data_IF_247873721826
#
_entry.id   IF_247873721826
#
_cell.length_a   1.000
_cell.length_b   1.000
_cell.length_c   1.000
_cell.angle_alpha   90.00
_cell.angle_beta   90.00
_cell.angle_gamma   90.00
#
_symmetry.space_group_name_H-M   'P 1'
#
loop_
_entity.id
_entity.type
_entity.pdbx_description
1 polymer ?
#
# COMPACT_ATOMS: atom_id res chain seq x y z
N UNK A 1 -34.46 -15.51 -36.09
CA UNK A 1 -33.01 -15.79 -35.67
C UNK A 1 -32.17 -15.26 -35.48
N UNK A 2 -32.13 -14.42 -33.89
CA UNK A 2 -30.83 -13.74 -33.58
C UNK A 2 -29.95 -14.60 -32.26
N UNK A 3 -29.12 -14.84 -32.86
CA UNK A 3 -27.93 -16.32 -32.38
C UNK A 3 -26.96 -14.67 -32.37
N UNK A 4 -26.96 -13.67 -31.98
CA UNK A 4 -25.76 -12.75 -31.91
C UNK A 4 -25.73 -12.98 -30.10
N UNK A 5 -24.81 -13.08 -29.69
CA UNK A 5 -23.98 -12.30 -28.70
C UNK A 5 -23.89 -12.31 -27.16
N UNK A 6 -24.39 -14.03 -26.68
CA UNK A 6 -23.53 -14.37 -25.38
C UNK A 6 -22.37 -14.29 -25.97
N UNK A 7 -21.67 -12.96 -25.20
CA UNK A 7 -20.09 -13.00 -25.81
C UNK A 7 -19.98 -12.93 -24.24
N UNK A 8 -19.94 -14.13 -23.39
CA UNK A 8 -19.71 -14.63 -21.70
C UNK A 8 -18.41 -13.20 -21.41
N UNK A 9 -19.57 -12.67 -20.65
CA UNK A 9 -18.54 -11.67 -20.42
C UNK A 9 -17.40 -12.65 -19.11
N UNK A 10 -15.78 -12.66 -19.20
CA UNK A 10 -15.21 -13.63 -18.63
C UNK A 10 -15.45 -13.09 -17.21
N UNK A 11 -15.24 -13.77 -15.96
CA UNK A 11 -15.02 -13.26 -14.79
C UNK A 11 -14.09 -12.60 -14.38
N UNK A 12 -14.46 -11.47 -13.40
CA UNK A 12 -13.18 -10.64 -13.64
C UNK A 12 -11.26 -10.97 -12.93
N UNK A 13 -11.69 -12.42 -12.35
CA UNK A 13 -10.46 -13.04 -11.99
C UNK A 13 -10.08 -13.52 -13.06
N UNK A 14 -10.75 -14.46 -14.19
CA UNK A 14 -9.97 -14.73 -15.41
C UNK A 14 -9.58 -13.78 -16.71
N UNK A 15 -9.81 -12.77 -16.26
CA UNK A 15 -9.83 -11.55 -17.56
C UNK A 15 -8.70 -10.54 -16.97
N UNK A 16 -8.10 -10.73 -15.53
CA UNK A 16 -7.32 -10.36 -14.70
C UNK A 16 -5.78 -10.72 -14.97
N UNK A 17 -6.21 -12.20 -14.67
CA UNK A 17 -4.71 -13.58 -15.33
C UNK A 17 -4.37 -13.58 -16.67
N UNK A 18 -5.71 -13.25 -17.18
CA UNK A 18 -5.39 -12.97 -18.91
C UNK A 18 -4.48 -12.06 -19.21
N UNK A 19 -4.68 -11.31 -19.03
CA UNK A 19 -3.71 -9.53 -18.50
C UNK A 19 -2.71 -9.86 -18.60
N UNK A 20 -2.29 -10.10 -17.07
CA UNK A 20 -0.90 -10.38 -16.52
C UNK A 20 0.08 -11.26 -17.60
N UNK A 21 -0.94 -12.60 -18.25
CA UNK A 21 -0.09 -13.32 -19.53
C UNK A 21 0.35 -12.29 -20.56
N UNK A 22 -0.41 -11.28 -20.91
CA UNK A 22 0.35 -10.41 -22.15
C UNK A 22 1.92 -9.77 -21.51
N UNK A 23 2.73 -9.16 -22.66
CA UNK A 23 3.80 -8.56 -22.22
C UNK A 23 3.82 -7.46 -21.35
N UNK A 24 3.08 -6.29 -21.86
CA UNK A 24 2.41 -5.27 -21.05
C UNK A 24 1.90 -5.36 -19.10
N UNK A 25 0.62 -6.77 -19.11
CA UNK A 25 0.36 -7.26 -18.12
C UNK A 25 1.69 -7.62 -16.77
N UNK A 26 2.81 -8.34 -17.63
CA UNK A 26 3.74 -8.45 -17.31
C UNK A 26 5.14 -7.87 -16.59
N UNK A 27 5.61 -6.80 -17.04
CA UNK A 27 5.98 -5.50 -17.03
C UNK A 27 5.35 -4.53 -15.60
N UNK A 28 4.19 -5.08 -15.83
CA UNK A 28 3.02 -4.46 -14.83
C UNK A 28 3.40 -5.28 -13.25
N UNK A 29 3.36 -6.17 -13.50
CA UNK A 29 3.57 -7.44 -12.39
C UNK A 29 5.03 -7.07 -11.54
N UNK A 30 5.49 -7.16 -12.85
CA UNK A 30 7.04 -6.66 -12.21
C UNK A 30 7.68 -5.41 -12.06
N UNK A 31 7.12 -4.76 -11.98
CA UNK A 31 7.08 -3.69 -11.50
C UNK A 31 6.20 -3.60 -10.13
N UNK A 32 4.61 -3.85 -10.00
CA UNK A 32 4.40 -4.43 -8.66
C UNK A 32 5.02 -5.29 -7.09
N UNK A 33 5.78 -6.34 -7.44
CA UNK A 33 6.64 -6.80 -7.14
C UNK A 33 8.19 -6.04 -6.43
N UNK A 34 8.54 -5.13 -7.64
CA UNK A 34 9.34 -4.35 -6.78
C UNK A 34 9.28 -3.19 -6.15
N UNK A 35 7.86 -2.58 -6.48
CA UNK A 35 7.26 -1.76 -5.03
C UNK A 35 7.09 -2.29 -4.01
N UNK A 36 6.29 -3.71 -3.81
CA UNK A 36 6.25 -4.14 -2.79
C UNK A 36 7.40 -4.80 -1.91
N UNK A 37 7.97 -5.24 -2.34
CA UNK A 37 9.62 -5.84 -1.80
C UNK A 37 10.28 -4.27 -1.16
N UNK A 38 9.86 -2.96 -1.04
CA UNK A 38 10.23 -2.24 -0.55
C UNK A 38 9.43 -1.63 0.43
N UNK A 39 8.23 -2.42 0.81
CA UNK A 39 6.98 -2.13 1.58
C UNK A 39 7.20 -2.98 2.33
N UNK A 40 7.09 -4.38 1.59
CA UNK A 40 6.80 -5.48 3.21
C UNK A 40 8.38 -6.20 3.53
N UNK A 41 9.04 -5.37 3.18
CA UNK A 41 10.14 -6.45 3.86
C UNK A 41 10.92 -5.25 5.02
N UNK A 42 10.08 -4.61 5.61
CA UNK A 42 9.68 -4.17 7.04
C UNK A 42 8.82 -4.41 8.31
N UNK A 43 8.21 -5.24 7.12
CA UNK A 43 6.90 -5.95 7.67
C UNK A 43 7.01 -7.04 9.00
N UNK A 44 6.78 -7.55 9.97
CA UNK A 44 7.18 -8.13 11.15
C UNK A 44 5.96 -8.93 11.58
N UNK A 45 5.87 -10.30 11.91
CA UNK A 45 4.71 -10.91 12.46
C UNK A 45 5.05 -12.40 11.74
N UNK A 46 3.72 -13.12 11.84
CA UNK A 46 3.66 -14.78 11.96
C UNK A 46 2.44 -14.87 10.49
N UNK A 47 1.83 -13.89 10.44
CA UNK A 47 0.53 -14.73 9.29
C UNK A 47 0.39 -13.51 8.33
N UNK A 48 0.66 -13.71 7.02
CA UNK A 48 0.42 -12.97 6.14
C UNK A 48 -0.30 -13.52 4.89
N UNK A 49 -1.43 -12.63 4.49
CA UNK A 49 -2.23 -12.92 3.77
C UNK A 49 -2.11 -12.10 2.47
N UNK A 50 -1.94 -12.58 1.29
CA UNK A 50 -2.57 -11.86 0.17
C UNK A 50 -4.17 -12.02 -0.52
N UNK A 51 -4.81 -11.06 -0.84
CA UNK A 51 -6.28 -11.41 -1.05
C UNK A 51 -5.69 -11.05 -2.51
N UNK A 52 -6.00 -11.52 -3.93
CA UNK A 52 -5.74 -11.14 -5.27
C UNK A 52 -6.75 -12.22 -6.14
N UNK A 53 -6.83 -12.04 -7.86
CA UNK A 53 -7.46 -12.90 -8.41
C UNK A 53 -6.37 -13.20 -8.80
N UNK A 54 -4.88 -13.44 -9.10
CA UNK A 54 -4.09 -14.00 -9.85
C UNK A 54 -2.66 -14.41 -8.81
N UNK A 55 -2.90 -15.82 -8.82
CA UNK A 55 -1.84 -16.33 -7.85
C UNK A 55 -0.40 -16.70 -7.93
N UNK A 56 -0.07 -16.13 -9.45
CA UNK A 56 1.22 -16.24 -9.86
C UNK A 56 1.76 -14.90 -9.72
N UNK A 57 1.12 -13.97 -9.39
CA UNK A 57 1.66 -12.54 -8.75
C UNK A 57 1.44 -12.38 -7.58
N UNK A 58 2.58 -13.12 -7.07
CA UNK A 58 2.97 -12.59 -5.41
C UNK A 58 3.89 -11.24 -4.97
N UNK A 59 3.01 -10.46 -4.07
CA UNK A 59 4.04 -10.24 -4.09
C UNK A 59 4.26 -9.56 -2.09
N UNK A 60 4.04 -10.87 -1.40
CA UNK A 60 5.05 -11.19 -0.61
C UNK A 60 6.31 -11.79 -0.05
N UNK A 61 6.94 -12.12 -1.44
CA UNK A 61 8.04 -12.80 -1.51
C UNK A 61 9.42 -12.22 -0.43
N UNK A 62 9.49 -10.90 -0.88
CA UNK A 62 10.40 -10.12 0.03
C UNK A 62 10.21 -10.17 1.64
N UNK A 63 8.89 -10.16 1.98
CA UNK A 63 8.43 -10.48 3.75
C UNK A 63 9.00 -11.58 4.45
N UNK A 64 9.94 -10.94 5.66
CA UNK A 64 10.25 -11.95 6.46
C UNK A 64 8.87 -12.47 7.35
N UNK A 65 7.80 -12.47 7.26
CA UNK A 65 6.75 -12.96 7.75
C UNK A 65 6.98 -14.85 7.40
N UNK A 66 6.84 -15.39 8.29
CA UNK A 66 6.56 -17.01 8.30
C UNK A 66 5.82 -17.10 7.27
N UNK A 67 4.32 -17.51 7.71
CA UNK A 67 3.19 -18.00 7.31
C UNK A 67 2.63 -17.03 6.35
N UNK A 68 2.58 -17.53 4.99
CA UNK A 68 2.27 -17.00 3.72
C UNK A 68 1.13 -17.69 2.80
N UNK A 69 0.09 -16.67 2.79
CA UNK A 69 -1.26 -17.48 2.33
C UNK A 69 -2.07 -16.50 1.30
N UNK A 70 -1.69 -17.24 0.15
CA UNK A 70 -2.71 -16.50 -0.97
C UNK A 70 -4.07 -16.80 -0.90
N UNK A 71 -4.81 -15.86 -1.21
CA UNK A 71 -6.82 -16.01 -1.25
C UNK A 71 -6.91 -15.45 -2.56
N UNK A 72 -7.96 -16.06 -3.34
CA UNK A 72 -8.58 -15.48 -4.44
C UNK A 72 -9.83 -16.57 -4.42
N UNK A 73 -10.71 -15.35 -5.18
CA UNK A 73 -12.31 -15.92 -5.18
C UNK A 73 -12.64 -16.73 -6.24
N UNK A 74 -11.76 -17.26 -6.71
CA UNK A 74 -12.02 -18.71 -7.59
C UNK A 74 -11.25 -20.02 -7.45
N UNK A 75 -11.26 -20.99 -7.23
CA UNK A 75 -9.68 -22.20 -7.74
C UNK A 75 -8.91 -21.76 -9.46
N UNK A 76 -7.78 -22.02 -9.03
CA UNK A 76 -6.98 -21.87 -10.39
C UNK A 76 -6.16 -23.18 -10.56
N UNK A 77 -6.65 -23.29 -11.53
CA UNK A 77 -5.11 -24.80 -11.98
C UNK A 77 -3.72 -23.88 -11.57
N UNK A 78 -2.98 -24.96 -10.67
CA UNK A 78 -1.68 -24.57 -10.52
C UNK A 78 -1.32 -23.79 -9.08
N UNK A 79 -2.70 -23.49 -8.61
CA UNK A 79 -2.67 -22.87 -6.75
C UNK A 79 -1.63 -23.95 -6.26
N UNK A 80 -0.91 -22.82 -5.17
CA UNK A 80 0.01 -23.60 -4.04
C UNK A 80 -1.13 -24.20 -2.80
N UNK A 81 -0.62 -25.23 -2.10
CA UNK A 81 -1.24 -25.55 -0.98
C UNK A 81 -1.11 -24.87 0.45
N UNK A 82 -0.98 -23.69 -0.14
CA UNK A 82 -0.86 -22.33 1.24
C UNK A 82 -2.01 -21.82 0.05
N UNK A 83 -3.05 -21.53 -0.83
CA UNK A 83 -4.14 -20.88 -1.38
C UNK A 83 -5.42 -21.12 -0.47
N UNK A 84 -6.00 -20.56 -0.44
CA UNK A 84 -7.12 -20.20 0.14
C UNK A 84 -8.25 -19.81 -1.07
N UNK A 85 -9.93 -20.70 -1.17
CA UNK A 85 -10.61 -19.92 -2.19
C UNK A 85 -11.77 -18.93 -1.38
N UNK A 86 -11.69 -17.83 -1.59
CA UNK A 86 -12.74 -17.27 -0.34
C UNK A 86 -13.08 -15.92 -1.11
N UNK A 87 -14.02 -15.00 -1.03
CA UNK A 87 -14.80 -13.84 -1.79
C UNK A 87 -14.06 -12.79 -0.65
N UNK A 88 -13.38 -11.41 -1.47
CA UNK A 88 -12.78 -10.74 -0.70
C UNK A 88 -13.21 -10.00 0.23
N UNK A 89 -14.76 -9.37 0.12
CA UNK A 89 -15.58 -9.46 1.25
C UNK A 89 -16.15 -9.85 2.71
N UNK A 90 -15.46 -11.08 2.64
CA UNK A 90 -16.13 -12.03 3.21
C UNK A 90 -14.76 -13.19 3.83
N UNK A 91 -14.03 -12.44 4.11
CA UNK A 91 -12.86 -13.43 4.66
C UNK A 91 -13.14 -14.56 5.84
N UNK A 92 -12.64 -16.03 5.48
CA UNK A 92 -12.95 -17.03 5.90
C UNK A 92 -11.60 -17.22 7.31
N UNK A 93 -11.53 -15.62 7.91
CA UNK A 93 -10.54 -15.66 9.31
C UNK A 93 -11.00 -14.57 10.24
N UNK A 94 -10.14 -15.49 11.44
CA UNK A 94 -10.75 -14.70 13.14
C UNK A 94 -10.09 -13.46 13.09
N UNK A 95 -11.02 -12.58 13.54
CA UNK A 95 -11.00 -10.83 13.91
C UNK A 95 -9.57 -10.90 14.81
N UNK A 96 -8.85 -10.08 14.18
CA UNK A 96 -7.30 -9.88 14.52
C UNK A 96 -6.45 -11.00 14.66
N UNK A 97 -6.21 -11.38 13.94
CA UNK A 97 -5.46 -13.39 13.37
C UNK A 97 -4.30 -12.25 12.51
N UNK A 98 -4.53 -11.74 11.49
CA UNK A 98 -3.60 -11.11 10.70
C UNK A 98 -2.59 -10.27 11.07
N UNK A 99 -0.98 -10.42 10.95
CA UNK A 99 -0.08 -9.24 11.22
C UNK A 99 -0.33 -8.56 9.43
N UNK A 100 -0.16 -9.48 8.90
CA UNK A 100 -0.23 -8.45 7.18
C UNK A 100 -1.56 -8.64 6.65
N UNK A 101 -2.09 -7.81 5.90
CA UNK A 101 -2.72 -7.97 4.64
C UNK A 101 -2.41 -7.65 3.30
N UNK A 102 -2.56 -7.81 2.38
CA UNK A 102 -2.13 -7.28 0.94
C UNK A 102 -3.54 -7.92 0.42
N UNK A 103 -3.51 -6.36 0.05
CA UNK A 103 -4.87 -6.06 -1.31
C UNK A 103 -4.78 -5.58 -3.11
N UNK A 104 -4.11 -6.98 -3.20
CA UNK A 104 -3.53 -6.81 -4.64
C UNK A 104 -4.89 -6.85 -6.17
N UNK A 105 -5.43 -5.22 -6.50
CA UNK A 105 -6.13 -4.92 -7.26
C UNK A 105 -7.44 -5.79 -6.44
N UNK A 106 -7.69 -6.10 -5.43
CA UNK A 106 -8.78 -6.34 -4.99
C UNK A 106 -10.21 -5.55 -4.93
N UNK A 107 -9.47 -4.22 -4.55
CA UNK A 107 -10.83 -3.15 -4.59
C UNK A 107 -11.32 -2.99 -5.82
N UNK A 108 -10.33 -2.86 -6.56
CA UNK A 108 -10.93 -1.90 -8.00
C UNK A 108 -11.84 -3.34 -8.87
N UNK A 109 -11.54 -3.95 -8.56
CA UNK A 109 -12.95 -5.26 -9.33
C UNK A 109 -13.95 -5.89 -8.59
N UNK A 110 -14.22 -5.15 -6.77
CA UNK A 110 -15.04 -5.78 -5.76
C UNK A 110 -16.60 -4.74 -6.34
N UNK A 111 -17.46 -5.00 -6.12
CA UNK A 111 -18.66 -4.53 -6.02
C UNK A 111 -18.72 -3.76 -4.74
N UNK A 112 -18.31 -4.38 -3.69
CA UNK A 112 -18.27 -3.17 -2.49
C UNK A 112 -16.91 -3.06 -1.84
N UNK A 113 -16.05 -2.48 -2.51
CA UNK A 113 -14.71 -1.99 -2.33
C UNK A 113 -14.44 -1.46 -0.79
N UNK A 114 -15.83 -1.20 0.67
CA UNK A 114 -15.89 -0.28 1.24
C UNK A 114 -15.72 -1.67 2.12
N UNK A 115 -16.51 -2.70 1.87
CA UNK A 115 -16.86 -3.84 2.88
C UNK A 115 -15.36 -4.87 2.58
N UNK A 116 -14.69 -4.85 1.51
CA UNK A 116 -13.66 -5.58 1.52
C UNK A 116 -12.30 -4.58 2.26
N UNK A 117 -12.38 -3.62 2.36
CA UNK A 117 -11.70 -2.71 3.11
C UNK A 117 -11.87 -3.04 4.92
N UNK A 118 -13.22 -3.11 4.98
CA UNK A 118 -13.68 -3.39 6.34
C UNK A 118 -13.43 -5.11 6.86
N UNK A 119 -13.02 -5.64 6.17
CA UNK A 119 -12.66 -7.19 6.40
C UNK A 119 -11.26 -7.21 6.51
N UNK A 120 -10.58 -6.53 5.52
CA UNK A 120 -9.24 -6.57 6.25
C UNK A 120 -8.99 -5.79 7.08
N UNK A 121 -9.60 -4.99 7.70
CA UNK A 121 -9.30 -3.96 8.66
C UNK A 121 -9.58 -5.21 10.12
N UNK A 122 -11.21 -5.85 9.73
CA UNK A 122 -11.41 -6.62 10.87
C UNK A 122 -10.18 -7.66 11.05
N UNK A 123 -9.84 -8.33 10.31
CA UNK A 123 -8.62 -9.32 10.02
C UNK A 123 -7.56 -9.23 10.87
N UNK A 124 -6.77 -8.14 10.64
CA UNK A 124 -6.01 -7.39 11.01
C UNK A 124 -5.91 -7.20 12.42
N UNK A 125 -4.87 -7.35 13.24
CA UNK A 125 -4.33 -7.33 14.52
C UNK A 125 -3.92 -5.57 14.59
N UNK A 126 -4.47 -5.43 15.84
CA UNK A 126 -4.27 -3.39 15.80
C UNK A 126 -2.25 -4.22 15.96
N UNK A 127 -2.23 -2.83 15.44
CA UNK A 127 -0.75 -2.27 15.40
C UNK A 127 -0.63 -3.17 13.77
N UNK A 128 -1.07 -3.99 13.00
CA UNK A 128 -0.42 -5.14 11.90
C UNK A 128 -0.40 -3.62 10.61
N UNK A 129 -0.24 -4.41 9.49
CA UNK A 129 0.27 -3.68 8.56
C UNK A 129 -0.75 -3.95 6.85
N UNK A 130 -1.10 -3.34 6.38
CA UNK A 130 -2.26 -3.45 5.20
C UNK A 130 -1.42 -2.81 4.10
N UNK A 131 -1.41 -3.75 3.08
CA UNK A 131 -0.96 -2.67 1.42
C UNK A 131 -1.81 -3.06 0.08
N UNK A 132 -2.30 -1.81 0.26
CA UNK A 132 -3.22 -1.47 -0.76
C UNK A 132 -2.43 -1.49 -2.00
N UNK A 133 -3.09 -2.51 -3.36
CA UNK A 133 -2.46 -2.02 -4.12
C UNK A 133 -3.73 -2.14 -5.35
N UNK A 134 -3.70 -0.76 -5.85
CA UNK A 134 -4.89 0.15 -6.90
C UNK A 134 -4.45 0.67 -8.41
N UNK A 135 -4.84 0.46 -9.13
CA UNK A 135 -5.32 1.12 -10.55
C UNK A 135 -5.33 2.76 -10.06
N UNK A 136 -4.35 3.47 -10.32
CA UNK A 136 -4.76 5.06 -10.11
C UNK A 136 -5.25 6.16 -11.56
N UNK A 137 -6.71 6.15 -10.94
CA UNK A 137 -7.09 6.99 -12.20
C UNK A 137 -6.28 8.60 -12.95
N UNK A 138 -5.83 8.96 -11.75
CA UNK A 138 -5.14 10.21 -12.23
C UNK A 138 -3.74 10.10 -12.49
N UNK A 139 -3.76 8.69 -13.09
CA UNK A 139 -2.43 7.92 -14.19
C UNK A 139 -2.94 9.18 -15.91
N UNK A 140 -1.54 8.46 -16.58
CA UNK A 140 -2.73 8.77 -17.79
C UNK A 140 -3.38 7.42 -18.44
N UNK A 141 -2.83 6.17 -17.92
CA UNK A 141 -4.04 5.41 -18.34
C UNK A 141 -5.41 5.75 -17.73
N UNK A 142 -5.57 6.25 -16.37
CA UNK A 142 -6.89 7.01 -16.36
C UNK A 142 -7.48 7.71 -17.19
N UNK A 143 -6.63 8.53 -17.58
CA UNK A 143 -6.93 9.97 -18.85
C UNK A 143 -7.31 8.94 -19.94
N UNK A 144 -6.59 7.67 -20.32
CA UNK A 144 -7.05 7.36 -21.59
C UNK A 144 -8.32 6.34 -21.40
N UNK A 145 -8.13 5.96 -20.18
CA UNK A 145 -9.81 5.10 -20.08
C UNK A 145 -11.40 5.53 -20.31
N UNK A 146 -11.06 6.72 -20.23
CA UNK A 146 -12.48 7.95 -20.83
C UNK A 146 -12.75 7.76 -21.94
N UNK A 147 -11.78 7.30 -23.01
CA UNK A 147 -11.76 7.00 -24.36
C UNK A 147 -12.12 5.16 -24.76
N UNK A 148 -11.71 4.39 -23.78
CA UNK A 148 -11.86 3.07 -23.98
C UNK A 148 -13.04 2.24 -23.27
N UNK A 149 -13.79 3.11 -22.73
CA UNK A 149 -14.87 2.60 -21.99
C UNK A 149 -15.56 1.27 -22.41
N UNK A 150 -15.85 0.47 -21.89
CA UNK A 150 -16.23 -1.03 -22.71
C UNK A 150 -15.52 -1.73 -22.72
N UNK A 151 -14.20 -1.66 -22.68
CA UNK A 151 -13.06 -2.17 -23.26
C UNK A 151 -12.60 -3.04 -22.31
N UNK A 152 -12.05 -4.50 -22.48
CA UNK A 152 -11.28 -5.34 -21.43
C UNK A 152 -10.36 -4.92 -20.66
N UNK A 153 -9.68 -5.39 -19.92
CA UNK A 153 -8.58 -4.99 -18.47
C UNK A 153 -7.72 -4.71 -19.55
N UNK A 154 -6.78 -3.43 -19.37
CA UNK A 154 -6.80 -2.75 -17.63
C UNK A 154 -7.83 -1.75 -17.43
N UNK A 155 -8.89 -1.38 -18.68
CA UNK A 155 -9.67 -0.54 -18.67
C UNK A 155 -10.96 -0.34 -17.83
N UNK A 156 -11.28 -2.00 -17.52
CA UNK A 156 -12.47 -2.47 -16.67
C UNK A 156 -12.02 -2.13 -15.22
N UNK A 157 -11.14 -1.52 -14.60
CA UNK A 157 -10.64 -1.64 -13.16
C UNK A 157 -11.24 -0.81 -13.10
N UNK A 158 -11.85 -0.11 -12.10
CA UNK A 158 -12.41 0.83 -11.08
C UNK A 158 -11.24 1.85 -10.92
N UNK A 159 -10.14 1.62 -10.23
CA UNK A 159 -9.39 2.39 -9.55
C UNK A 159 -9.98 3.30 -8.51
N UNK A 160 -8.87 3.47 -7.57
CA UNK A 160 -8.68 4.69 -6.89
C UNK A 160 -7.64 5.47 -6.80
N UNK A 161 -8.19 7.00 -6.32
CA UNK A 161 -7.32 7.81 -6.23
C UNK A 161 -7.18 7.91 -4.61
N UNK A 162 -5.59 8.34 -4.81
CA UNK A 162 -4.66 8.61 -3.42
C UNK A 162 -5.61 9.05 -2.59
N UNK A 163 -6.15 10.06 -2.47
CA UNK A 163 -7.02 10.94 -1.76
C UNK A 163 -8.71 9.96 -1.10
N UNK A 164 -8.81 9.23 -2.09
CA UNK A 164 -9.72 8.41 -1.82
C UNK A 164 -9.45 7.30 -0.71
N UNK A 165 -9.25 6.45 -1.33
CA UNK A 165 -8.24 5.65 -0.75
C UNK A 165 -7.86 5.93 1.17
N UNK A 166 -7.04 6.93 1.42
CA UNK A 166 -6.78 7.55 2.34
C UNK A 166 -7.46 8.02 3.28
N UNK A 167 -8.80 8.68 3.06
CA UNK A 167 -10.21 9.28 3.79
C UNK A 167 -10.91 7.82 4.07
N UNK A 168 -10.83 6.58 3.27
CA UNK A 168 -11.36 5.34 3.70
C UNK A 168 -10.61 4.59 4.58
N UNK A 169 -9.13 4.74 4.77
CA UNK A 169 -8.46 4.44 5.88
C UNK A 169 -8.58 5.00 6.76
N UNK A 170 -9.03 5.96 6.72
CA UNK A 170 -9.16 7.13 7.97
C UNK A 170 -10.24 6.68 8.64
N UNK A 171 -11.05 6.68 8.02
CA UNK A 171 -12.53 5.48 8.88
C UNK A 171 -12.40 4.46 9.29
N UNK A 172 -11.36 3.62 9.20
CA UNK A 172 -11.13 2.09 9.73
C UNK A 172 -10.33 2.43 10.58
N UNK A 173 -9.35 3.26 11.21
CA UNK A 173 -8.67 3.67 12.05
C UNK A 173 -7.16 3.13 11.75
N UNK A 174 -6.73 3.08 10.30
CA UNK A 174 -5.77 2.90 9.37
C UNK A 174 -4.79 4.23 9.50
N UNK A 175 -3.64 4.48 9.88
CA UNK A 175 -2.96 5.29 9.49
C UNK A 175 -2.07 4.98 8.47
N UNK A 176 -1.93 5.87 7.49
CA UNK A 176 -0.82 6.11 6.17
C UNK A 176 0.05 6.03 6.91
N UNK A 177 1.83 4.90 6.69
CA UNK A 177 2.45 5.09 6.81
C UNK A 177 3.52 5.42 5.45
N UNK A 178 3.12 5.01 4.13
CA UNK A 178 4.10 5.70 2.76
C UNK A 178 2.91 4.75 1.93
N UNK A 179 2.85 5.99 1.34
CA UNK A 179 2.17 5.69 -0.52
C UNK A 179 3.17 6.02 -1.50
N UNK A 180 3.66 5.25 -2.29
CA UNK A 180 4.22 5.27 -3.47
C UNK A 180 3.42 4.85 -5.16
N UNK A 181 3.95 5.74 -6.49
CA UNK A 181 3.14 5.34 -7.44
C UNK A 181 3.97 5.04 -8.34
N UNK A 182 3.99 3.99 -9.12
CA UNK A 182 4.99 3.73 -10.64
C UNK A 182 3.86 3.20 -11.55
N UNK A 183 5.45 2.95 -12.23
CA UNK A 183 4.59 2.66 -13.76
C UNK A 183 3.95 3.66 -14.91
N UNK A 184 5.13 4.34 -15.50
CA UNK A 184 4.51 5.42 -16.19
C UNK A 184 4.51 4.77 -18.13
N UNK A 185 4.43 4.05 -17.98
CA UNK A 185 4.62 3.31 -19.65
C UNK A 185 3.27 3.75 -20.04
N UNK A 186 3.21 4.21 -21.55
CA UNK A 186 2.06 4.17 -22.28
C UNK A 186 1.27 2.92 -22.80
N UNK A 187 -0.04 2.71 -22.43
CA UNK A 187 -0.44 1.21 -22.64
C UNK A 187 -0.35 1.00 -23.96
N UNK A 188 0.57 0.79 -24.65
CA UNK A 188 1.13 0.29 -26.14
C UNK A 188 1.22 -1.43 -26.17
N UNK A 189 0.35 -2.01 -26.35
CA UNK A 189 0.75 -3.90 -26.59
C UNK A 189 1.25 -3.76 -27.72
N UNK A 190 1.96 -2.79 -28.95
CA UNK A 190 2.78 -2.90 -29.82
C UNK A 190 4.25 -2.97 -29.84
N UNK A 191 4.74 -3.76 -29.78
CA UNK A 191 6.42 -3.57 -29.62
C UNK A 191 7.08 -2.44 -30.36
N UNK A 192 6.92 -2.44 -31.32
CA UNK A 192 7.60 -1.20 -32.20
C UNK A 192 7.38 0.05 -31.67
N UNK A 193 5.86 0.65 -31.36
CA UNK A 193 5.65 1.74 -30.88
C UNK A 193 6.12 1.77 -29.27
N UNK A 194 6.21 0.88 -28.59
CA UNK A 194 7.17 0.52 -27.14
C UNK A 194 8.63 1.63 -27.31
N UNK A 195 9.18 0.77 -27.32
CA UNK A 195 10.36 1.07 -27.86
C UNK A 195 10.21 2.68 -28.79
N UNK A 196 9.57 3.15 -29.47
CA UNK A 196 10.03 4.45 -30.18
C UNK A 196 8.84 5.28 -28.98
N UNK A 197 8.18 5.05 -27.60
CA UNK A 197 7.65 6.24 -26.98
C UNK A 197 8.49 6.06 -25.49
N UNK A 198 9.35 5.09 -25.47
CA UNK A 198 9.88 4.66 -24.41
C UNK A 198 10.27 6.03 -23.54
N UNK A 199 11.16 6.90 -24.21
CA UNK A 199 11.65 8.24 -23.97
C UNK A 199 10.70 9.31 -23.27
N UNK A 200 9.19 9.05 -23.92
CA UNK A 200 8.44 9.57 -22.85
C UNK A 200 7.61 9.03 -21.21
N UNK A 201 8.33 7.92 -20.72
CA UNK A 201 8.02 7.33 -19.81
C UNK A 201 8.94 8.00 -19.00
N UNK A 202 10.27 8.63 -19.35
CA UNK A 202 11.68 9.12 -18.39
C UNK A 202 10.60 11.17 -18.31
N UNK A 203 10.22 11.14 -19.31
CA UNK A 203 9.70 12.56 -18.90
C UNK A 203 8.53 12.58 -18.25
N UNK A 204 7.73 11.63 -18.10
CA UNK A 204 6.50 11.32 -16.81
C UNK A 204 6.93 11.16 -15.74
N UNK A 205 7.78 10.22 -15.76
CA UNK A 205 8.41 9.91 -13.73
C UNK A 205 9.03 11.72 -13.40
N UNK A 206 9.11 12.49 -13.94
CA UNK A 206 9.11 14.04 -13.47
C UNK A 206 7.99 14.75 -12.81
N UNK A 207 6.77 14.11 -13.18
CA UNK A 207 5.57 14.30 -12.73
C UNK A 207 5.43 13.92 -11.54
N UNK A 208 4.14 14.71 -10.42
CA UNK A 208 4.04 14.68 -9.18
C UNK A 208 4.09 13.00 -8.78
N UNK A 209 4.26 12.80 -7.48
CA UNK A 209 4.81 11.53 -6.98
C UNK A 209 3.39 10.39 -7.13
N UNK A 210 2.28 10.64 -7.18
CA UNK A 210 1.15 9.69 -7.77
C UNK A 210 0.41 9.94 -9.12
N UNK A 211 1.40 9.98 -9.66
CA UNK A 211 1.60 9.95 -11.52
C UNK A 211 1.13 8.94 -11.79
N UNK A 212 1.97 7.79 -11.32
CA UNK A 212 1.79 6.56 -11.71
C UNK A 212 0.56 5.56 -12.01
N UNK A 213 0.83 4.46 -12.45
CA UNK A 213 -0.75 3.85 -12.85
C UNK A 213 -0.68 2.73 -11.95
N UNK A 214 -0.09 2.13 -11.22
CA UNK A 214 0.06 1.67 -9.67
C UNK A 214 0.64 2.49 -8.76
N UNK A 215 -1.19 2.24 -8.14
CA UNK A 215 -0.78 3.11 -6.27
C UNK A 215 -0.49 2.13 -5.40
N UNK A 216 0.46 2.08 -4.92
CA UNK A 216 0.64 1.00 -3.51
C UNK A 216 0.33 2.34 -2.12
N UNK A 217 -0.80 1.45 -1.28
CA UNK A 217 -0.36 2.38 0.27
C UNK A 217 -0.01 1.73 1.14
N UNK A 218 0.98 1.42 2.00
CA UNK A 218 0.88 0.93 3.17
C UNK A 218 0.73 1.93 4.35
N UNK A 219 -0.50 0.87 4.83
CA UNK A 219 -1.09 1.47 6.52
C UNK A 219 -0.56 0.51 7.73
N UNK A 220 -0.85 1.00 8.94
CA UNK A 220 -0.90 0.73 9.84
C UNK A 220 -2.35 0.48 10.56
N UNK A 221 -2.69 -0.16 11.10
CA UNK A 221 -4.02 -0.60 12.26
C UNK A 221 -3.67 0.24 13.14
N UNK A 222 -4.28 1.13 13.91
CA UNK A 222 -3.84 1.97 15.42
C UNK A 222 -4.84 1.21 16.51
N UNK A 223 -3.81 1.35 17.16
CA UNK A 223 -4.23 0.27 18.47
C UNK A 223 -5.51 1.57 19.31
N UNK A 224 -6.36 0.91 19.36
CA UNK A 224 -7.58 1.74 19.85
C UNK A 224 -7.36 1.84 21.65
N UNK A 225 -6.93 3.03 21.74
CA UNK A 225 -7.26 3.10 23.41
C UNK A 225 -5.48 3.98 23.92
N UNK A 226 -4.53 3.89 22.71
CA UNK A 226 -3.02 5.02 23.27
C UNK A 226 -3.53 6.05 22.38
N UNK A 227 -4.63 6.84 23.48
CA UNK A 227 -4.35 8.34 23.20
C UNK A 227 -2.41 8.44 23.50
N UNK A 228 -1.82 8.82 22.75
CA UNK A 228 -0.46 9.08 23.36
C UNK A 228 -0.95 10.41 24.22
N UNK A 229 -0.68 10.01 25.78
CA UNK A 229 -0.76 11.26 26.94
C UNK A 229 0.54 11.58 26.86
N UNK A 230 0.34 13.31 26.08
CA UNK A 230 1.69 14.04 25.91
C UNK A 230 1.90 14.02 27.68
N UNK A 231 3.43 13.41 27.87
CA UNK A 231 3.67 14.22 29.41
C UNK A 231 3.76 15.25 29.28
N UNK A 232 2.80 15.89 30.26
CA UNK A 232 2.68 17.04 30.78
C UNK A 232 3.95 17.42 31.81
N UNK A 233 5.18 16.71 31.31
CA UNK A 233 6.34 17.46 32.01
C UNK A 233 6.26 18.56 31.85
N UNK A 234 5.98 19.77 32.21
CA UNK A 234 6.64 21.16 32.27
C UNK A 234 8.01 20.41 33.54
N UNK A 235 8.74 21.03 32.64
CA UNK A 235 10.32 21.37 32.29
C UNK A 235 10.33 22.06 33.86
N UNK A 236 9.98 21.88 34.88
CA UNK A 236 10.28 22.63 36.25
C UNK A 236 12.03 23.40 35.66
N UNK A 237 11.86 24.83 35.84
CA UNK A 237 12.72 25.29 36.14
C UNK A 237 13.46 25.71 36.89
N UNK A 238 14.68 24.76 36.89
CA UNK A 238 15.82 24.82 38.22
C UNK A 238 15.71 26.33 38.25
N UNK A 239 15.70 26.49 39.36
CA UNK A 239 15.82 28.40 39.63
C UNK A 239 17.62 27.56 39.89
N UNK A 240 17.89 28.27 39.51
CA UNK A 240 19.73 28.67 39.56
C UNK A 240 19.65 29.39 40.46
N UNK A 241 19.88 29.26 42.00
CA UNK A 241 20.30 29.88 43.41
C UNK A 241 21.77 30.40 43.05
N UNK A 242 21.98 31.58 43.27
CA UNK A 242 22.95 32.27 43.28
C UNK A 242 24.32 31.60 44.27
N UNK A 243 25.19 31.05 43.79
CA UNK A 243 26.44 31.01 44.93
C UNK A 243 27.09 32.05 45.12
N UNK A 244 27.05 31.97 46.70
CA UNK A 244 27.70 33.11 46.80
C UNK A 244 29.48 32.70 46.89
N UNK A 245 29.92 34.17 46.23
CA UNK A 245 31.21 33.61 46.16
C UNK A 245 31.79 33.96 47.84
N UNK A 246 32.64 33.29 48.40
CA UNK A 246 33.36 33.93 49.38
C UNK A 246 34.35 34.87 49.16
N UNK A 247 34.14 36.20 50.00
CA UNK A 247 34.81 37.50 49.39
C UNK A 247 35.75 37.12 51.19
N UNK A 248 37.14 36.38 50.27
CA UNK A 248 38.42 36.82 51.08
C UNK A 248 39.21 38.28 51.14
N UNK A 249 38.77 39.32 52.03
CA UNK A 249 39.25 40.48 52.37
C UNK A 249 40.42 40.35 52.89
N UNK A 250 41.84 40.11 52.15
CA UNK A 250 42.80 40.29 52.54
C UNK A 250 43.33 41.97 53.15
N UNK A 251 43.75 41.64 54.54
CA UNK A 251 44.17 42.81 55.09
C UNK A 251 45.46 42.77 55.06
N UNK A 252 46.28 43.60 54.19
CA UNK A 252 47.83 44.09 54.00
C UNK A 252 47.98 44.93 55.60
N UNK A 253 48.49 44.55 56.61
CA UNK A 253 49.36 44.85 57.51
C UNK A 253 50.60 45.91 57.39
N UNK A 254 50.43 46.99 56.99
CA UNK A 254 51.56 48.21 57.17
C UNK A 254 52.56 48.00 57.85
N UNK A 255 53.74 47.56 58.50
CA UNK A 255 55.01 47.88 59.19
C UNK A 255 55.44 48.82 59.07
N UNK A 256 55.42 49.77 60.09
CA UNK A 256 56.20 51.34 59.78
C UNK A 256 57.28 50.64 60.47
N UNK A 257 58.48 50.98 59.95
CA UNK A 257 59.33 51.05 60.93
C UNK A 257 60.33 52.31 60.72
N UNK A 258 61.07 52.91 62.05
CA UNK A 258 62.01 53.65 62.21
C UNK A 258 63.25 53.83 60.93
#
# INVERSE_FOLDING_TARGET
MNSHSQQTALHPAEAIRHWYATPLGQEVAACERKMADTLVHGAFGYHLVQVGYDPSVRLFDASPVSHKVMLCPQMVLGMDEHSLVAEANELPLADSSLDVVILHHALDFAEHPHQVLREASRVLRPGGHLLVVSFNPASFWGLCRRFHAGRPLPWAAQGFSHWRLHDWMRLLDLTELKSVSDFHQPPIENARWYHRLGFLGSWVSRLPTYSGVVLMMWVRKDVMGMTPLKPAWKTRKLISFPVAEPSARHKSARGKSV
#
